data_IF_463507936337
#
_entry.id   IF_463507936337
#
_cell.length_a   1.000
_cell.length_b   1.000
_cell.length_c   1.000
_cell.angle_alpha   90.00
_cell.angle_beta   90.00
_cell.angle_gamma   90.00
#
_symmetry.space_group_name_H-M   'P 1'
#
loop_
_entity.id
_entity.type
_entity.pdbx_description
1 polymer ?
#
# COMPACT_ATOMS: atom_id res chain seq x y z
N UNK A 1 -10.13 -15.62 -15.89
CA UNK A 1 -7.94 -15.43 -15.09
C UNK A 1 -8.13 -15.05 -17.01
N UNK A 2 -7.54 -13.32 -16.77
CA UNK A 2 -7.55 -12.74 -17.77
C UNK A 2 -6.67 -13.13 -18.88
N UNK A 3 -6.40 -13.83 -19.87
CA UNK A 3 -5.05 -13.69 -20.64
C UNK A 3 -4.24 -12.76 -21.21
N UNK A 4 -3.34 -12.45 -21.78
CA UNK A 4 -2.35 -11.35 -22.00
C UNK A 4 -2.18 -9.98 -21.95
N UNK A 5 -1.41 -9.72 -21.20
CA UNK A 5 -0.49 -8.16 -20.62
C UNK A 5 1.00 -8.20 -20.54
N UNK A 6 1.53 -9.82 -21.13
CA UNK A 6 3.22 -9.96 -20.53
C UNK A 6 3.97 -8.36 -21.30
N UNK A 7 3.56 -7.98 -22.24
CA UNK A 7 4.71 -6.82 -22.67
C UNK A 7 3.99 -5.61 -21.77
N UNK A 8 2.82 -5.32 -21.37
CA UNK A 8 2.78 -4.27 -21.05
C UNK A 8 3.63 -4.04 -19.41
N UNK A 9 2.99 -5.19 -18.92
CA UNK A 9 4.09 -5.38 -17.89
C UNK A 9 5.25 -5.34 -17.76
N UNK A 10 6.29 -5.84 -19.00
CA UNK A 10 7.81 -5.54 -19.13
C UNK A 10 7.68 -4.05 -19.69
N UNK A 11 7.26 -3.34 -20.32
CA UNK A 11 7.28 -2.15 -20.77
C UNK A 11 7.18 -0.91 -19.28
N UNK A 12 6.07 -1.63 -18.65
CA UNK A 12 6.06 -0.52 -16.78
C UNK A 12 7.37 -1.27 -16.15
N UNK A 13 7.52 -2.65 -16.08
CA UNK A 13 8.65 -2.86 -15.35
C UNK A 13 10.22 -2.26 -15.88
N UNK A 14 10.17 -2.04 -17.09
CA UNK A 14 11.87 -1.09 -17.82
C UNK A 14 11.63 0.41 -17.63
N UNK A 15 10.20 0.71 -17.22
CA UNK A 15 10.03 2.17 -16.86
C UNK A 15 10.81 2.65 -15.33
N UNK A 16 9.58 1.45 -14.29
CA UNK A 16 10.39 1.51 -13.15
C UNK A 16 11.76 1.06 -12.66
N UNK A 17 12.15 0.29 -13.59
CA UNK A 17 13.13 -0.54 -13.05
C UNK A 17 12.96 -1.45 -11.45
N UNK A 18 11.43 -1.84 -11.34
CA UNK A 18 11.19 -2.66 -10.98
C UNK A 18 9.74 -3.08 -10.90
N UNK A 19 9.27 -4.41 -10.77
CA UNK A 19 8.03 -4.74 -11.17
C UNK A 19 6.76 -3.88 -10.54
N UNK A 20 5.73 -3.27 -11.01
CA UNK A 20 4.49 -3.33 -10.75
C UNK A 20 4.23 -3.66 -9.42
N UNK A 21 4.39 -5.01 -9.35
CA UNK A 21 4.02 -5.74 -7.98
C UNK A 21 4.60 -5.89 -6.69
N UNK A 22 5.88 -5.24 -7.17
CA UNK A 22 7.59 -5.22 -5.83
C UNK A 22 7.21 -3.86 -4.84
N UNK A 23 6.57 -2.99 -6.32
CA UNK A 23 6.04 -1.33 -5.17
C UNK A 23 4.81 -1.93 -4.74
N UNK A 24 3.83 -2.61 -4.73
CA UNK A 24 2.82 -3.11 -3.94
C UNK A 24 3.27 -3.53 -2.69
N UNK A 25 3.52 -4.82 -2.97
CA UNK A 25 4.68 -5.58 -1.98
C UNK A 25 5.50 -3.86 -1.00
N UNK A 26 6.22 -3.38 -1.41
CA UNK A 26 6.69 -2.38 -0.51
C UNK A 26 6.00 -1.68 0.49
N UNK A 27 4.49 -1.23 -0.45
CA UNK A 27 3.64 -0.32 0.43
C UNK A 27 2.69 -1.22 1.84
N UNK A 28 2.06 -2.49 1.44
CA UNK A 28 1.92 -3.29 2.03
C UNK A 28 2.70 -3.73 3.67
N UNK A 29 3.75 -4.05 2.85
CA UNK A 29 4.73 -3.97 4.47
C UNK A 29 5.09 -2.84 5.01
N UNK A 30 4.99 -1.84 4.69
CA UNK A 30 4.94 -0.52 5.43
C UNK A 30 3.94 -0.30 6.16
N UNK A 31 2.37 -0.36 5.50
CA UNK A 31 1.44 -0.25 6.38
C UNK A 31 1.26 -1.85 7.31
N UNK A 32 2.01 -2.42 7.35
CA UNK A 32 1.86 -3.64 8.10
C UNK A 32 2.91 -3.29 9.59
N UNK A 33 4.00 -2.65 9.10
CA UNK A 33 4.86 -2.50 10.21
C UNK A 33 4.12 -1.36 11.00
N UNK A 34 3.40 -0.11 10.10
CA UNK A 34 3.08 1.19 10.92
C UNK A 34 1.88 0.39 11.76
N UNK A 35 0.76 -1.01 11.46
CA UNK A 35 -0.30 -1.10 12.21
C UNK A 35 0.51 -1.66 13.58
N UNK A 36 1.36 -2.83 13.79
CA UNK A 36 2.26 -3.07 14.69
C UNK A 36 2.35 -1.68 15.84
N UNK A 37 3.53 -1.18 15.17
CA UNK A 37 3.56 -0.20 16.19
C UNK A 37 2.41 0.88 15.87
N UNK A 38 1.76 1.47 15.88
CA UNK A 38 0.39 1.90 16.79
C UNK A 38 -0.29 0.94 17.35
N UNK A 39 -0.75 -0.29 17.69
CA UNK A 39 -1.13 -1.57 18.35
C UNK A 39 -0.60 -1.13 19.47
N UNK A 40 1.15 -1.34 19.53
CA UNK A 40 2.12 -1.00 20.71
C UNK A 40 1.93 0.00 21.25
N UNK A 41 1.96 1.01 20.29
CA UNK A 41 1.73 2.63 21.15
C UNK A 41 0.20 2.97 22.20
N UNK A 42 -0.85 1.98 21.37
CA UNK A 42 -1.99 1.97 22.05
C UNK A 42 -1.91 0.85 23.05
N UNK A 43 -1.35 0.09 23.54
CA UNK A 43 -1.01 -0.56 24.74
C UNK A 43 -0.15 -0.40 25.61
N UNK A 44 0.63 0.69 25.34
CA UNK A 44 1.59 1.52 26.26
C UNK A 44 0.73 2.74 26.77
N UNK A 45 -0.07 3.47 25.87
CA UNK A 45 -0.59 4.44 26.08
C UNK A 45 -1.67 4.24 27.11
N UNK A 46 -2.41 3.01 27.15
CA UNK A 46 -3.67 2.59 27.90
C UNK A 46 -2.59 1.89 29.09
N UNK A 47 -1.36 1.51 29.37
CA UNK A 47 -1.12 0.67 30.45
C UNK A 47 -0.41 1.96 31.19
N UNK A 48 -0.26 2.94 30.89
CA UNK A 48 0.45 3.78 31.33
C UNK A 48 -0.65 5.02 31.91
N UNK A 49 -1.87 4.92 31.66
CA UNK A 49 -2.65 5.82 32.27
C UNK A 49 -3.88 5.15 33.24
N UNK A 50 -3.62 6.27 34.43
CA UNK A 50 -3.96 5.47 35.65
C UNK A 50 -5.58 4.78 35.45
N UNK A 51 -5.99 3.58 35.71
CA UNK A 51 -7.18 2.63 35.64
C UNK A 51 -8.30 3.59 35.82
N UNK A 52 -8.09 4.33 36.98
CA UNK A 52 -9.78 5.25 37.22
C UNK A 52 -9.98 5.98 36.06
N UNK A 53 -8.75 6.76 35.26
CA UNK A 53 -9.63 7.61 34.36
C UNK A 53 -9.88 6.84 33.29
N UNK A 54 -9.54 5.52 33.03
CA UNK A 54 -10.30 4.96 31.78
C UNK A 54 -11.63 4.41 32.25
N UNK A 55 -11.89 4.46 33.42
CA UNK A 55 -13.53 4.08 33.68
C UNK A 55 -13.58 2.94 34.74
N UNK A 56 -12.22 2.77 34.92
CA UNK A 56 -12.88 1.50 35.84
C UNK A 56 -12.76 2.01 37.78
N UNK A 57 -13.06 3.35 38.05
CA UNK A 57 -13.46 3.61 39.14
C UNK A 57 -14.84 3.71 38.98
N UNK A 58 -15.68 4.20 37.43
CA UNK A 58 -16.72 4.16 37.17
C UNK A 58 -17.70 2.95 37.64
N UNK A 59 -17.14 1.89 36.78
CA UNK A 59 -17.17 -0.08 36.64
C UNK A 59 -17.28 -0.28 38.25
N UNK A 60 -16.29 0.49 39.23
CA UNK A 60 -15.91 -0.29 40.42
C UNK A 60 -16.69 0.55 41.79
N UNK A 61 -17.58 1.66 41.25
CA UNK A 61 -18.36 2.22 41.84
C UNK A 61 -20.07 1.77 41.66
N UNK A 62 -19.94 1.03 40.25
CA UNK A 62 -21.38 0.24 40.19
C UNK A 62 -21.04 -0.70 40.80
N UNK A 63 -19.96 -1.87 41.55
CA UNK A 63 -20.24 -3.40 41.88
C UNK A 63 -19.95 -3.14 43.33
N UNK A 64 -20.89 -3.55 44.20
CA UNK A 64 -20.63 -3.38 45.50
C UNK A 64 -20.26 -4.63 46.40
N UNK A 65 -18.61 -4.70 45.52
CA UNK A 65 -18.09 -5.92 46.23
C UNK A 65 -16.84 -4.63 46.89
N UNK A 66 -16.72 -5.54 47.81
CA UNK A 66 -15.11 -5.02 49.12
C UNK A 66 -13.55 -5.12 47.80
N UNK A 67 -13.43 -4.05 47.35
CA UNK A 67 -11.99 -3.95 46.96
C UNK A 67 -11.10 -4.12 47.56
N UNK A 68 -9.84 -4.24 47.25
CA UNK A 68 -8.51 -4.37 47.68
C UNK A 68 -8.03 -3.33 47.35
N UNK A 69 -7.21 -2.75 48.65
CA UNK A 69 -6.38 -1.32 48.37
C UNK A 69 -4.72 -1.60 48.34
N UNK A 70 -4.15 -0.99 47.89
CA UNK A 70 -2.68 -0.75 47.61
C UNK A 70 -2.27 -0.42 49.48
N UNK A 71 -0.78 -0.37 49.56
CA UNK A 71 -0.45 -0.07 50.76
C UNK A 71 -0.49 1.26 51.38
N UNK A 72 -0.91 2.04 50.21
CA UNK A 72 -0.72 4.19 50.30
C UNK A 72 -2.10 4.20 50.22
N UNK A 73 -3.50 3.32 50.35
CA UNK A 73 -4.64 3.65 50.48
C UNK A 73 -5.71 3.99 49.27
N UNK A 74 -5.09 3.49 48.09
CA UNK A 74 -5.33 4.01 46.52
C UNK A 74 -6.74 2.55 46.40
N UNK A 75 -7.74 2.47 45.72
CA UNK A 75 -8.29 1.19 45.45
C UNK A 75 -7.74 1.07 44.15
N UNK A 76 -6.90 -0.57 44.49
CA UNK A 76 -6.16 -1.54 43.51
C UNK A 76 -7.21 -1.93 42.24
N UNK A 77 -6.65 -1.90 40.81
CA UNK A 77 -7.70 -2.61 39.66
C UNK A 77 -6.70 -3.77 39.01
N UNK A 78 -6.64 -5.12 39.60
CA UNK A 78 -5.83 -6.16 39.44
C UNK A 78 -6.31 -6.62 38.26
N UNK A 79 -7.95 -6.59 37.87
CA UNK A 79 -8.29 -6.82 36.27
C UNK A 79 -7.79 -5.36 35.63
N UNK A 80 -7.49 -4.36 35.39
CA UNK A 80 -7.58 -3.64 34.35
C UNK A 80 -6.57 -3.87 33.66
N UNK A 81 -5.70 -4.69 33.71
CA UNK A 81 -4.34 -4.90 33.04
C UNK A 81 -4.34 -5.78 31.77
N UNK A 82 -5.06 -6.69 33.12
CA UNK A 82 -5.72 -7.82 31.72
C UNK A 82 -6.55 -7.49 30.79
N UNK A 83 -7.85 -6.85 31.55
CA UNK A 83 -8.93 -6.28 30.15
C UNK A 83 -7.84 -5.36 29.30
N UNK A 84 -7.44 -4.62 29.62
CA UNK A 84 -6.56 -3.78 28.24
C UNK A 84 -5.83 -5.06 27.79
N UNK A 85 -4.96 -5.60 27.99
CA UNK A 85 -4.21 -6.82 27.23
C UNK A 85 -5.05 -7.47 26.19
N UNK A 86 -6.25 -7.92 26.63
CA UNK A 86 -7.06 -8.51 26.22
C UNK A 86 -7.67 -7.60 24.69
N UNK A 87 -8.41 -6.87 25.30
CA UNK A 87 -9.17 -5.96 24.44
C UNK A 87 -7.60 -5.56 23.11
N UNK A 88 -7.16 -5.14 23.33
CA UNK A 88 -6.00 -4.18 22.37
C UNK A 88 -5.41 -5.76 21.81
N UNK A 89 -5.59 -6.64 22.28
CA UNK A 89 -5.27 -8.13 21.28
C UNK A 89 -6.31 -8.58 20.16
N UNK A 90 -7.55 -8.19 20.59
CA UNK A 90 -8.73 -8.07 20.01
C UNK A 90 -8.55 -7.13 18.68
N UNK A 91 -8.17 -5.80 19.20
CA UNK A 91 -8.03 -4.98 18.33
C UNK A 91 -7.28 -5.38 17.28
N UNK A 92 -5.61 -5.61 17.71
CA UNK A 92 -5.04 -6.24 16.64
C UNK A 92 -5.33 -7.09 15.80
N UNK A 93 -6.12 -8.52 16.05
CA UNK A 93 -6.81 -9.31 15.46
C UNK A 93 -7.86 -8.39 14.41
N UNK A 94 -8.61 -7.77 14.68
CA UNK A 94 -9.20 -7.30 13.73
C UNK A 94 -8.58 -6.26 12.78
N UNK A 95 -7.53 -5.51 12.94
CA UNK A 95 -7.31 -4.10 12.15
C UNK A 95 -6.50 -5.06 11.39
N UNK A 96 -5.69 -6.19 11.54
CA UNK A 96 -4.88 -7.11 10.28
C UNK A 96 -6.11 -7.72 9.72
N UNK A 97 -7.08 -8.47 10.29
CA UNK A 97 -8.47 -8.90 9.09
C UNK A 97 -8.82 -7.96 8.27
N UNK A 98 -8.91 -6.67 8.62
CA UNK A 98 -9.37 -5.72 7.75
C UNK A 98 -8.56 -4.80 7.11
N UNK A 99 -7.65 -4.46 7.29
CA UNK A 99 -6.28 -4.46 6.48
C UNK A 99 -6.33 -5.23 5.68
N UNK A 100 -5.68 -6.66 5.47
CA UNK A 100 -5.26 -7.01 4.67
C UNK A 100 -6.44 -7.48 3.29
N UNK A 101 -7.78 -7.59 3.90
CA UNK A 101 -8.73 -7.84 3.00
C UNK A 101 -8.70 -6.15 2.55
N UNK A 102 -8.29 -5.39 3.10
CA UNK A 102 -8.62 -4.11 2.24
C UNK A 102 -7.40 -3.47 1.14
N UNK A 103 -6.29 -4.11 1.51
CA UNK A 103 -5.33 -3.83 0.76
C UNK A 103 -4.95 -5.01 -0.44
N UNK A 104 -5.38 -6.27 -0.23
CA UNK A 104 -5.84 -7.52 -1.34
C UNK A 104 -6.64 -6.35 -2.76
N UNK A 105 -7.66 -5.93 -2.18
CA UNK A 105 -8.78 -4.77 -3.10
C UNK A 105 -7.60 -3.63 -3.66
N UNK A 106 -7.05 -3.31 -2.75
CA UNK A 106 -6.17 -1.99 -3.23
C UNK A 106 -5.52 -2.55 -4.40
N UNK A 107 -4.95 -3.70 -4.23
CA UNK A 107 -3.41 -4.32 -5.22
C UNK A 107 -3.85 -4.88 -6.52
N UNK A 108 -5.58 -5.49 -6.46
CA UNK A 108 -5.81 -5.39 -7.25
C UNK A 108 -6.26 -4.61 -8.49
N UNK A 109 -6.84 -2.88 -7.61
CA UNK A 109 -7.46 -2.41 -8.27
C UNK A 109 -6.31 -1.58 -9.19
N UNK A 110 -5.29 -1.42 -8.04
CA UNK A 110 -4.47 -0.55 -8.92
C UNK A 110 -3.70 -1.43 -9.94
N UNK A 111 -3.45 -2.77 -10.07
CA UNK A 111 -2.84 -3.28 -10.82
C UNK A 111 -3.53 -3.54 -11.80
N UNK A 112 -4.92 -3.23 -12.03
CA UNK A 112 -6.06 -3.20 -12.30
C UNK A 112 -6.21 -1.61 -13.41
N UNK A 113 -5.95 -0.56 -13.02
CA UNK A 113 -6.73 0.52 -13.47
C UNK A 113 -5.33 1.61 -13.38
N UNK A 114 -4.33 1.45 -12.44
CA UNK A 114 -3.65 2.29 -11.93
C UNK A 114 -1.66 2.04 -12.93
N UNK A 115 -1.66 0.84 -12.61
CA UNK A 115 -0.35 0.50 -12.65
C UNK A 115 -0.51 -0.46 -13.95
N UNK A 116 -1.13 -0.40 -15.07
CA UNK A 116 -1.99 -0.62 -16.69
C UNK A 116 -1.41 0.03 -17.91
N UNK A 117 -1.10 -0.73 -18.63
CA UNK A 117 -1.04 0.15 -19.96
C UNK A 117 -2.23 -0.50 -20.76
N UNK A 118 -3.48 0.04 -21.74
CA UNK A 118 -4.31 -0.01 -22.68
C UNK A 118 -3.74 -0.81 -23.53
N UNK A 119 -3.98 -2.33 -24.26
CA UNK A 119 -3.42 -2.92 -25.41
C UNK A 119 -2.97 -2.16 -26.50
N UNK A 120 -4.18 -1.19 -26.99
CA UNK A 120 -4.51 -0.48 -28.14
C UNK A 120 -3.48 0.67 -28.38
N UNK A 121 -2.82 1.57 -26.54
CA UNK A 121 -1.88 1.85 -26.69
C UNK A 121 -0.43 1.27 -26.75
N UNK A 122 -0.19 0.00 -26.17
CA UNK A 122 1.23 -0.20 -25.75
C UNK A 122 1.64 -0.23 -27.30
N UNK A 123 1.82 -0.48 -28.11
CA UNK A 123 2.43 -0.12 -29.20
C UNK A 123 2.91 1.04 -29.72
N UNK A 124 2.69 2.20 -29.41
CA UNK A 124 3.09 3.42 -29.65
C UNK A 124 3.34 4.10 -28.58
N UNK A 125 3.66 3.05 -27.19
CA UNK A 125 4.51 3.87 -26.12
C UNK A 125 5.89 3.56 -26.06
N UNK A 126 6.39 4.93 -26.37
CA UNK A 126 8.28 4.03 -26.37
C UNK A 126 8.71 5.50 -24.51
N UNK A 127 9.86 4.49 -24.24
CA UNK A 127 10.17 4.93 -23.53
C UNK A 127 11.72 6.10 -23.79
N UNK A 128 12.26 7.13 -23.34
CA UNK A 128 13.07 7.93 -23.29
C UNK A 128 14.48 7.15 -23.60
N UNK A 129 14.99 6.17 -23.04
CA UNK A 129 16.39 5.50 -23.64
C UNK A 129 16.14 4.24 -24.53
N UNK A 130 15.22 4.50 -25.59
CA UNK A 130 14.79 4.17 -26.49
C UNK A 130 15.18 4.93 -27.77
N UNK A 131 15.61 5.71 -27.91
CA UNK A 131 16.27 7.04 -27.87
C UNK A 131 17.40 6.95 -28.09
N UNK A 132 17.88 6.63 -29.39
CA UNK A 132 19.54 6.42 -30.41
C UNK A 132 19.66 8.00 -30.93
N UNK A 133 20.31 8.96 -29.77
CA UNK A 133 21.30 9.66 -29.97
C UNK A 133 22.50 9.14 -31.05
N UNK A 134 22.05 9.05 -32.44
CA UNK A 134 23.14 9.09 -33.31
C UNK A 134 23.28 10.39 -33.91
N UNK A 135 24.31 11.29 -33.68
CA UNK A 135 25.55 11.74 -34.32
C UNK A 135 26.14 12.97 -33.56
N UNK A 136 27.60 13.30 -33.61
CA UNK A 136 28.28 14.09 -32.93
C UNK A 136 27.91 15.78 -33.64
N UNK A 137 27.70 15.39 -35.05
CA UNK A 137 27.15 16.84 -35.73
C UNK A 137 26.34 17.14 -35.99
N UNK A 138 25.06 16.77 -36.39
CA UNK A 138 23.52 16.81 -37.13
C UNK A 138 22.33 15.96 -37.12
N UNK A 139 21.55 16.32 -35.96
CA UNK A 139 20.73 16.18 -35.26
C UNK A 139 19.31 15.37 -36.26
N UNK A 140 19.37 14.54 -36.27
CA UNK A 140 18.21 13.19 -36.70
C UNK A 140 18.25 12.09 -35.99
N UNK A 141 17.08 12.18 -35.07
CA UNK A 141 17.20 10.80 -34.26
C UNK A 141 16.06 9.51 -34.51
N UNK A 142 17.14 8.18 -34.93
CA UNK A 142 16.59 7.44 -35.71
C UNK A 142 16.16 6.05 -34.64
N UNK A 143 15.10 5.73 -34.58
CA UNK A 143 14.35 4.81 -33.59
C UNK A 143 15.08 3.60 -33.73
N UNK A 144 15.14 2.31 -33.12
CA UNK A 144 16.19 1.38 -33.09
C UNK A 144 15.16 0.08 -32.53
N UNK A 145 13.94 0.14 -31.95
CA UNK A 145 13.10 -0.72 -31.94
C UNK A 145 11.50 -0.27 -32.09
N UNK A 146 11.70 -0.79 -33.94
CA UNK A 146 10.43 -1.14 -34.26
C UNK A 146 9.70 -2.15 -33.54
N UNK A 147 8.57 -2.02 -32.97
CA UNK A 147 7.78 -2.83 -32.43
C UNK A 147 6.99 -3.37 -33.57
N UNK A 148 6.71 -4.87 -34.04
CA UNK A 148 6.63 -5.09 -35.34
C UNK A 148 5.17 -5.00 -35.54
N UNK A 149 5.18 -3.39 -36.67
CA UNK A 149 3.89 -2.62 -37.27
C UNK A 149 3.15 -3.80 -38.16
N UNK A 150 2.40 -4.51 -37.73
CA UNK A 150 0.75 -4.72 -38.45
C UNK A 150 1.23 -4.33 -39.88
N UNK A 151 1.28 -5.04 -41.12
CA UNK A 151 1.79 -4.58 -42.41
C UNK A 151 -0.01 -4.13 -43.02
N UNK A 152 -0.16 -2.91 -43.19
CA UNK A 152 -1.23 -2.20 -43.83
C UNK A 152 -1.76 -1.02 -43.80
N UNK A 153 -1.00 -0.03 -43.00
CA UNK A 153 -1.78 1.72 -42.97
C UNK A 153 -0.83 2.74 -43.41
N UNK A 154 -1.05 2.68 -44.62
CA UNK A 154 -0.45 3.66 -45.34
C UNK A 154 -0.82 4.82 -45.07
N UNK A 155 -0.58 5.95 -44.11
CA UNK A 155 -0.90 7.52 -44.20
C UNK A 155 -0.51 8.36 -45.38
N UNK A 156 -1.21 9.32 -45.74
CA UNK A 156 -0.72 9.92 -46.58
C UNK A 156 -0.01 11.44 -46.36
N UNK A 157 0.84 11.23 -46.97
CA UNK A 157 2.33 12.64 -46.98
C UNK A 157 1.62 14.03 -46.96
N UNK A 158 1.78 14.90 -45.71
CA UNK A 158 0.86 16.09 -45.67
C UNK A 158 2.39 17.23 -46.09
N UNK A 159 1.85 17.81 -46.90
CA UNK A 159 2.91 18.90 -47.31
C UNK A 159 3.19 19.67 -46.41
N UNK A 160 3.89 20.38 -46.80
CA UNK A 160 4.46 21.78 -45.51
C UNK A 160 3.82 22.45 -45.94
N UNK A 161 3.28 23.51 -45.22
CA UNK A 161 2.62 24.47 -45.02
C UNK A 161 4.11 25.86 -44.90
N UNK A 162 3.82 26.48 -45.91
CA UNK A 162 4.81 27.52 -46.01
C UNK A 162 4.28 28.83 -44.56
#
# INVERSE_FOLDING_TARGET
MAASSRPADALLTEHFRYTPLSLIDDIINAVNTIIYRAIDAIESGLLSTPPAALGFAAAAASDSTIRDTDGDGNIEYPEARQEIEEGVHQLETLLEATVDKTFDRFEIYTLRNILTVPEDLEPWIRLSHYEVCLDPAHQRCSIKHRIPTTPGIAFPAGTPRN
#
